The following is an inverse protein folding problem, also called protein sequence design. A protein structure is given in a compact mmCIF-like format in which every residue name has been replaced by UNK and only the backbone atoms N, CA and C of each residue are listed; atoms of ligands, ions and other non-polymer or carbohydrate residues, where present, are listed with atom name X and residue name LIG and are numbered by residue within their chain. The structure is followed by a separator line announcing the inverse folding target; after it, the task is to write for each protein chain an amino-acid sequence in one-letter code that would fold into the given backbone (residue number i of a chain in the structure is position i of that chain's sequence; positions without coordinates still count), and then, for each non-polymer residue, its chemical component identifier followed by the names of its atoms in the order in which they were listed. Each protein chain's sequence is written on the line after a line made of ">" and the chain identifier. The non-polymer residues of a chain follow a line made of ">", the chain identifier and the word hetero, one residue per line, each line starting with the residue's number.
data_IF_480135229493
#
_entry.id   IF_480135229493
#
_cell.length_a   1.000
_cell.length_b   1.000
_cell.length_c   1.000
_cell.angle_alpha   90.00
_cell.angle_beta   90.00
_cell.angle_gamma   90.00
#
_symmetry.space_group_name_H-M   'P 1'
#
loop_
_entity.id
_entity.type
_entity.pdbx_description
1 polymer ?
#
# COMPACT_ATOMS: atom_id res chain seq x y z
N UNK A 1 70.94 -15.24 21.25
CA UNK A 1 69.23 -15.76 21.63
C UNK A 1 68.76 -15.31 21.60
N UNK A 2 67.70 -14.82 19.98
CA UNK A 2 66.32 -14.42 19.78
C UNK A 2 65.81 -15.38 18.62
N UNK A 3 65.15 -16.41 18.41
CA UNK A 3 64.61 -17.02 17.44
C UNK A 3 63.20 -16.31 17.05
N UNK A 4 62.94 -15.85 15.74
CA UNK A 4 62.03 -15.25 15.04
C UNK A 4 60.70 -16.55 14.49
N UNK A 5 59.65 -16.54 15.51
CA UNK A 5 58.65 -17.59 14.95
C UNK A 5 57.62 -16.74 14.08
N UNK A 6 57.55 -17.09 12.90
CA UNK A 6 56.45 -17.17 12.09
C UNK A 6 55.49 -18.31 12.23
N UNK A 7 54.00 -17.99 12.19
CA UNK A 7 53.17 -18.40 12.16
C UNK A 7 52.39 -19.32 10.67
N UNK A 8 52.52 -20.14 10.67
CA UNK A 8 51.72 -21.28 9.56
C UNK A 8 50.72 -20.55 8.93
N UNK A 9 50.37 -20.48 7.76
CA UNK A 9 48.70 -20.46 7.18
C UNK A 9 47.91 -21.76 7.43
N UNK A 10 47.01 -21.28 7.81
CA UNK A 10 45.77 -22.40 8.47
C UNK A 10 45.35 -22.92 7.02
N UNK A 11 45.54 -23.96 6.37
CA UNK A 11 44.44 -24.86 4.98
C UNK A 11 43.09 -25.20 5.74
N UNK A 12 42.17 -24.30 5.14
CA UNK A 12 40.60 -24.63 6.05
C UNK A 12 40.56 -25.72 4.85
N UNK A 13 40.18 -27.02 5.04
CA UNK A 13 39.96 -27.86 4.09
C UNK A 13 38.31 -28.02 4.32
N UNK A 14 37.32 -27.85 2.49
CA UNK A 14 36.71 -27.82 3.02
C UNK A 14 35.97 -29.48 2.88
N UNK A 15 34.98 -29.52 3.75
CA UNK A 15 34.18 -31.42 3.64
C UNK A 15 33.15 -30.83 2.67
N UNK A 16 33.14 -31.42 1.19
CA UNK A 16 31.91 -31.17 0.42
C UNK A 16 30.95 -32.83 1.06
N UNK A 17 29.52 -32.43 2.10
CA UNK A 17 29.05 -33.65 1.80
C UNK A 17 27.80 -33.79 0.73
N UNK A 18 28.08 -34.70 0.18
CA UNK A 18 27.02 -35.16 -0.82
C UNK A 18 25.50 -34.65 -0.43
N UNK A 19 24.61 -33.76 -0.81
CA UNK A 19 23.32 -33.84 -0.75
C UNK A 19 22.69 -35.09 -1.69
N UNK A 20 21.95 -36.19 -1.10
CA UNK A 20 21.51 -37.54 -1.36
C UNK A 20 19.79 -36.44 -2.32
N UNK A 21 19.88 -36.99 -3.91
CA UNK A 21 19.13 -36.60 -4.55
C UNK A 21 17.62 -37.69 -4.07
N UNK A 22 16.82 -36.91 -4.11
CA UNK A 22 16.14 -37.65 -4.21
C UNK A 22 14.77 -37.72 -5.54
N UNK A 23 14.25 -38.79 -5.55
CA UNK A 23 14.07 -39.66 -6.76
C UNK A 23 12.72 -39.13 -7.01
N UNK A 24 11.92 -38.46 -8.33
CA UNK A 24 10.58 -38.12 -8.40
C UNK A 24 9.44 -39.80 -8.39
N UNK A 25 9.28 -39.98 -7.56
CA UNK A 25 7.87 -41.26 -7.91
C UNK A 25 6.70 -40.54 -8.92
N UNK A 26 6.46 -41.84 -9.91
CA UNK A 26 5.78 -41.59 -11.09
C UNK A 26 4.26 -42.65 -10.36
N UNK A 27 3.31 -42.29 -10.95
CA UNK A 27 2.07 -42.72 -11.39
C UNK A 27 0.83 -42.55 -9.76
N UNK A 28 0.16 -42.44 -10.13
CA UNK A 28 -1.27 -42.01 -11.01
C UNK A 28 -2.12 -41.74 -12.00
N UNK A 29 -2.44 -41.81 -13.01
CA UNK A 29 -3.44 -41.45 -13.83
C UNK A 29 -5.27 -41.85 -13.06
N UNK A 30 -6.27 -41.49 -13.06
CA UNK A 30 -7.23 -41.83 -13.73
C UNK A 30 -7.98 -40.99 -15.06
N UNK A 31 -8.25 -41.83 -16.13
CA UNK A 31 -9.55 -41.70 -17.37
C UNK A 31 -10.55 -40.01 -17.31
N UNK A 32 -10.01 -39.35 -18.52
CA UNK A 32 -10.63 -38.64 -18.79
C UNK A 32 -12.00 -39.44 -19.68
N UNK A 33 -13.25 -38.80 -19.20
CA UNK A 33 -14.39 -38.93 -20.99
C UNK A 33 -14.95 -37.66 -21.90
N UNK A 34 -14.50 -38.15 -22.98
CA UNK A 34 -15.06 -37.37 -24.42
C UNK A 34 -16.16 -36.57 -24.63
N UNK A 35 -15.90 -35.56 -24.81
CA UNK A 35 -16.73 -34.55 -25.52
C UNK A 35 -17.64 -34.62 -25.79
N UNK A 36 -18.93 -33.54 -25.25
CA UNK A 36 -20.06 -33.33 -26.12
C UNK A 36 -19.95 -31.47 -26.05
N UNK A 37 -20.25 -31.34 -27.44
CA UNK A 37 -20.37 -29.56 -28.04
C UNK A 37 -21.85 -29.22 -26.93
N UNK A 38 -21.70 -28.24 -26.94
CA UNK A 38 -23.76 -27.34 -26.87
C UNK A 38 -23.18 -26.34 -26.90
N UNK A 39 -24.37 -25.61 -27.69
CA UNK A 39 -24.41 -24.80 -29.23
C UNK A 39 -24.52 -22.78 -28.48
N UNK A 40 -23.82 -21.61 -28.49
CA UNK A 40 -24.35 -20.33 -28.11
C UNK A 40 -25.75 -20.37 -28.85
N UNK A 41 -26.30 -19.45 -27.76
CA UNK A 41 -27.57 -18.92 -27.79
C UNK A 41 -27.80 -18.20 -28.92
N UNK A 42 -29.09 -18.36 -29.91
CA UNK A 42 -29.09 -17.95 -31.25
C UNK A 42 -29.89 -16.95 -30.70
N UNK A 43 -29.78 -15.73 -31.05
CA UNK A 43 -31.13 -14.48 -30.48
C UNK A 43 -31.90 -14.48 -31.45
N UNK A 44 -32.40 -14.89 -32.80
CA UNK A 44 -33.81 -15.20 -33.34
C UNK A 44 -34.67 -15.66 -32.86
N UNK A 45 -35.90 -15.14 -32.12
CA UNK A 45 -37.62 -15.69 -32.11
C UNK A 45 -38.22 -15.08 -30.98
N UNK A 46 -38.43 -13.72 -31.17
CA UNK A 46 -40.05 -13.36 -30.52
C UNK A 46 -40.27 -11.86 -31.23
N UNK A 47 -40.76 -11.92 -32.15
CA UNK A 47 -41.75 -11.38 -33.54
C UNK A 47 -42.62 -12.18 -33.98
N UNK A 48 -43.88 -11.90 -33.08
CA UNK A 48 -45.26 -12.56 -33.84
C UNK A 48 -46.16 -12.40 -32.74
N UNK A 49 -47.17 -11.60 -32.48
CA UNK A 49 -48.36 -11.71 -32.10
C UNK A 49 -49.20 -10.03 -31.96
N UNK A 50 -49.21 -9.39 -32.93
CA UNK A 50 -49.83 -8.15 -33.21
C UNK A 50 -51.14 -9.35 -33.36
N UNK A 51 -52.13 -9.26 -32.53
CA UNK A 51 -53.99 -9.32 -32.26
C UNK A 51 -54.54 -8.82 -31.94
N UNK A 52 -55.47 -7.69 -32.74
CA UNK A 52 -56.19 -6.71 -32.35
C UNK A 52 -57.56 -7.18 -31.30
N UNK A 53 -57.97 -6.56 -30.52
CA UNK A 53 -59.46 -6.04 -30.99
C UNK A 53 -59.77 -5.26 -29.31
N UNK A 54 -60.72 -4.03 -29.62
CA UNK A 54 -61.59 -3.40 -28.56
C UNK A 54 -60.75 -1.99 -27.49
N UNK A 55 -61.08 -1.21 -27.87
CA UNK A 55 -60.97 0.67 -27.24
C UNK A 55 -61.55 0.10 -25.91
N UNK A 56 -61.46 1.41 -24.93
CA UNK A 56 -62.09 1.92 -24.43
C UNK A 56 -61.17 2.81 -23.68
N UNK A 57 -61.36 3.72 -24.85
CA UNK A 57 -60.96 5.43 -24.21
C UNK A 57 -61.86 5.84 -22.96
N UNK A 58 -61.36 5.71 -21.95
CA UNK A 58 -62.01 6.37 -20.85
C UNK A 58 -61.19 7.84 -20.52
N UNK A 59 -61.50 8.77 -20.65
CA UNK A 59 -61.10 10.15 -20.02
C UNK A 59 -61.32 10.17 -18.81
N UNK A 60 -60.34 10.46 -17.92
CA UNK A 60 -60.74 10.78 -16.60
C UNK A 60 -59.07 11.83 -16.28
N UNK A 61 -59.23 13.15 -16.48
CA UNK A 61 -58.09 14.37 -16.27
C UNK A 61 -58.86 14.81 -15.08
N UNK A 62 -58.05 13.93 -13.68
CA UNK A 62 -58.25 14.88 -12.04
C UNK A 62 -57.25 14.86 -11.21
N UNK A 63 -56.69 16.25 -11.98
CA UNK A 63 -55.84 16.55 -10.98
C UNK A 63 -55.60 16.10 -9.79
N UNK A 64 -54.19 15.92 -9.27
CA UNK A 64 -53.51 15.59 -7.94
C UNK A 64 -52.05 15.65 -7.80
N UNK A 65 -51.69 17.07 -8.37
CA UNK A 65 -50.59 18.17 -8.12
C UNK A 65 -50.43 17.94 -6.54
N UNK A 66 -49.23 17.26 -5.88
CA UNK A 66 -49.13 17.35 -4.43
C UNK A 66 -48.46 16.69 -3.41
N UNK A 67 -46.94 16.25 -3.76
CA UNK A 67 -46.78 15.73 -2.49
C UNK A 67 -44.79 15.51 -3.43
N UNK A 68 -44.95 16.75 -4.04
CA UNK A 68 -43.61 17.13 -3.81
C UNK A 68 -42.69 17.79 -2.27
N UNK A 69 -42.83 17.09 -1.70
CA UNK A 69 -41.71 17.29 -0.20
C UNK A 69 -41.34 16.27 0.96
N UNK A 70 -40.34 15.95 1.33
CA UNK A 70 -40.15 15.33 2.34
C UNK A 70 -39.00 13.98 2.27
N UNK A 71 -37.83 14.38 1.61
CA UNK A 71 -36.74 13.18 0.95
C UNK A 71 -35.98 13.65 0.54
N UNK A 72 -35.65 14.97 0.90
CA UNK A 72 -34.20 15.42 0.88
C UNK A 72 -33.39 14.47 2.10
N UNK A 73 -32.81 13.39 1.87
CA UNK A 73 -31.84 12.59 2.57
C UNK A 73 -31.06 14.03 2.12
N UNK A 74 -30.47 14.22 3.66
CA UNK A 74 -29.29 14.85 4.00
C UNK A 74 -28.26 13.50 3.55
N UNK A 75 -27.67 13.73 2.52
CA UNK A 75 -26.14 13.19 2.24
C UNK A 75 -25.92 13.74 3.57
N UNK A 76 -25.67 13.31 4.47
CA UNK A 76 -24.49 13.49 5.74
C UNK A 76 -23.07 13.79 4.75
N UNK A 77 -23.10 15.07 4.45
CA UNK A 77 -21.65 15.22 3.55
C UNK A 77 -20.81 15.23 4.46
N UNK A 78 -20.26 14.07 4.90
CA UNK A 78 -19.13 14.21 5.63
C UNK A 78 -18.73 15.27 6.38
N UNK A 79 -18.91 15.41 7.38
CA UNK A 79 -18.92 17.02 8.15
C UNK A 79 -17.37 17.07 8.14
N UNK A 80 -16.90 18.14 7.52
CA UNK A 80 -14.87 18.19 6.78
C UNK A 80 -14.25 17.62 8.39
N UNK A 81 -13.49 16.11 8.04
CA UNK A 81 -12.42 15.96 9.06
C UNK A 81 -10.87 16.71 8.38
N UNK A 82 -11.55 17.69 7.43
CA UNK A 82 -10.47 18.43 6.93
C UNK A 82 -9.57 19.53 7.49
N UNK A 83 -8.56 19.40 8.65
CA UNK A 83 -8.14 20.66 9.65
C UNK A 83 -7.10 21.28 8.89
N UNK A 84 -7.05 21.89 7.70
CA UNK A 84 -5.38 22.31 7.54
C UNK A 84 -4.64 23.06 8.88
N UNK A 85 -5.21 23.85 9.84
CA UNK A 85 -4.14 24.19 10.90
C UNK A 85 -3.38 23.82 11.69
N UNK A 86 -3.79 22.05 11.48
CA UNK A 86 -2.66 21.02 11.53
C UNK A 86 -1.40 20.95 11.33
N UNK A 87 -1.20 21.77 9.66
CA UNK A 87 -0.35 21.59 9.29
C UNK A 87 1.27 22.76 9.66
N UNK A 88 2.14 23.00 10.01
CA UNK A 88 2.94 23.81 10.16
C UNK A 88 3.33 24.57 9.15
N UNK A 89 3.67 26.01 9.70
CA UNK A 89 3.89 26.96 9.05
C UNK A 89 4.98 26.85 7.44
N UNK A 90 6.47 26.31 8.51
CA UNK A 90 7.52 26.40 7.70
C UNK A 90 6.91 24.45 7.12
N UNK A 91 7.72 24.97 5.83
CA UNK A 91 8.33 23.19 5.26
C UNK A 91 8.71 22.45 6.02
N UNK A 92 8.01 20.99 6.30
CA UNK A 92 8.60 19.52 6.64
C UNK A 92 8.40 18.55 6.13
N UNK A 93 8.91 17.41 6.04
CA UNK A 93 9.03 16.14 4.73
C UNK A 93 7.93 15.48 6.08
N UNK A 94 8.15 15.40 7.42
CA UNK A 94 7.59 14.86 8.31
C UNK A 94 6.75 15.59 9.29
N UNK A 95 5.43 15.22 9.57
CA UNK A 95 4.58 16.05 9.87
C UNK A 95 3.65 14.96 11.09
N UNK A 96 3.83 15.12 11.95
CA UNK A 96 3.72 14.06 13.51
C UNK A 96 2.04 14.90 14.44
N UNK A 97 1.41 15.10 13.76
CA UNK A 97 -0.01 15.71 14.61
C UNK A 97 -0.17 14.44 15.88
N UNK A 98 -0.22 12.96 16.00
CA UNK A 98 -0.69 12.45 16.81
C UNK A 98 0.66 11.88 17.52
N UNK A 99 1.58 12.87 17.81
CA UNK A 99 2.68 12.46 18.61
C UNK A 99 2.98 11.09 18.57
N UNK A 100 2.93 10.69 17.51
CA UNK A 100 4.13 9.22 17.80
C UNK A 100 5.28 9.05 17.48
N UNK A 101 5.98 10.11 17.30
CA UNK A 101 7.55 10.30 16.81
C UNK A 101 8.52 10.77 18.14
N UNK A 102 9.35 10.99 18.59
CA UNK A 102 10.01 12.02 19.92
C UNK A 102 10.45 13.03 18.78
N UNK A 103 11.12 14.33 19.30
CA UNK A 103 11.86 15.41 18.61
C UNK A 103 13.01 14.84 18.05
N UNK A 104 13.31 13.37 18.71
CA UNK A 104 14.85 13.03 18.07
C UNK A 104 14.78 12.47 17.04
N UNK A 105 13.60 11.26 16.93
CA UNK A 105 13.21 10.79 15.72
C UNK A 105 12.75 11.55 14.68
N UNK A 106 12.08 12.23 14.85
CA UNK A 106 11.59 13.41 13.76
C UNK A 106 12.60 14.02 12.90
N UNK A 107 13.50 14.98 13.66
CA UNK A 107 14.77 15.15 13.62
C UNK A 107 15.40 14.20 12.18
N UNK A 108 15.55 13.27 13.47
CA UNK A 108 16.49 11.93 12.61
C UNK A 108 15.93 11.72 10.58
N UNK A 109 14.33 11.61 10.89
CA UNK A 109 13.76 11.31 9.62
C UNK A 109 13.75 12.22 8.28
N UNK A 110 13.67 13.34 9.22
CA UNK A 110 13.84 14.90 7.96
C UNK A 110 14.93 14.73 7.83
N UNK A 111 16.07 14.08 8.09
CA UNK A 111 17.39 14.36 7.98
C UNK A 111 17.45 12.66 6.66
N UNK A 112 16.83 11.56 7.29
CA UNK A 112 17.20 10.43 5.71
C UNK A 112 16.34 10.90 4.68
N UNK A 113 15.21 11.56 5.00
CA UNK A 113 14.47 11.94 3.66
C UNK A 113 15.53 12.88 2.79
N UNK A 114 15.67 13.89 3.23
CA UNK A 114 16.76 14.57 2.97
C UNK A 114 17.89 13.94 2.00
N UNK A 115 18.36 13.24 2.67
CA UNK A 115 19.51 12.27 2.41
C UNK A 115 18.77 12.10 0.80
N UNK A 116 17.89 10.49 1.03
CA UNK A 116 16.97 9.85 0.10
C UNK A 116 17.00 11.09 -1.10
N UNK A 117 16.22 12.11 -1.13
CA UNK A 117 15.76 12.86 -1.88
C UNK A 117 17.05 13.57 -2.84
N UNK A 118 18.05 13.72 -2.30
CA UNK A 118 19.96 14.32 -2.66
C UNK A 118 20.07 12.99 -3.52
N UNK A 119 20.17 11.72 -2.81
CA UNK A 119 20.90 10.25 -3.52
C UNK A 119 20.12 10.03 -4.88
N UNK A 120 18.18 10.10 -4.74
CA UNK A 120 17.49 9.59 -5.73
C UNK A 120 17.02 10.40 -6.64
N UNK A 121 16.28 11.56 -6.35
CA UNK A 121 15.49 12.64 -7.09
C UNK A 121 13.88 11.88 -6.29
N UNK A 122 14.02 11.27 -5.58
CA UNK A 122 12.35 10.61 -5.07
C UNK A 122 12.36 11.08 -3.76
N UNK A 123 11.16 11.72 -3.59
CA UNK A 123 10.27 12.82 -2.70
C UNK A 123 10.03 11.78 -1.91
N UNK A 124 9.92 11.69 -0.35
CA UNK A 124 9.33 10.75 0.68
C UNK A 124 8.83 12.07 1.94
N UNK A 125 7.44 11.83 2.21
CA UNK A 125 6.50 12.52 2.90
C UNK A 125 5.83 11.46 3.61
N UNK A 126 5.88 12.20 5.45
CA UNK A 126 5.70 11.28 6.39
C UNK A 126 4.37 12.09 7.26
N UNK A 127 2.80 11.31 7.60
CA UNK A 127 2.16 12.18 7.95
C UNK A 127 1.23 11.40 9.16
N UNK A 128 1.91 11.26 9.96
CA UNK A 128 1.82 10.98 11.89
C UNK A 128 0.32 11.32 12.01
N UNK A 129 -0.88 10.40 12.12
CA UNK A 129 -2.06 11.30 12.49
C UNK A 129 -3.04 10.40 13.28
N UNK A 130 -3.97 10.88 13.79
CA UNK A 130 -5.11 9.85 14.82
C UNK A 130 -6.51 10.59 14.16
N UNK A 131 -7.10 9.62 13.67
CA UNK A 131 -8.60 9.92 12.97
C UNK A 131 -9.52 10.13 14.18
N UNK A 132 -10.66 11.09 14.49
CA UNK A 132 -10.81 12.20 13.12
C UNK A 132 -9.60 13.36 13.52
N UNK A 133 -8.66 13.97 14.08
CA UNK A 133 -7.98 14.87 13.51
C UNK A 133 -6.60 14.32 12.62
N UNK A 134 -7.48 14.78 11.37
CA UNK A 134 -6.64 14.90 9.86
C UNK A 134 -6.26 16.14 9.11
N UNK A 135 -5.30 16.68 9.13
CA UNK A 135 -5.34 17.74 7.89
C UNK A 135 -5.82 17.80 6.23
N UNK A 136 -6.08 15.90 6.42
CA UNK A 136 -6.58 15.43 5.13
C UNK A 136 -6.55 15.88 3.79
N UNK A 137 -7.52 16.22 2.45
CA UNK A 137 -6.60 16.86 1.46
C UNK A 137 -5.66 17.77 0.97
N UNK A 138 -5.54 18.78 2.16
CA UNK A 138 -4.99 19.96 2.35
C UNK A 138 -3.23 19.54 2.14
N UNK A 139 -3.02 18.23 2.68
CA UNK A 139 -2.01 17.83 2.70
C UNK A 139 -0.69 17.95 1.38
N UNK A 140 -1.73 17.53 0.20
CA UNK A 140 -1.19 17.31 -0.65
C UNK A 140 -0.69 18.80 -1.68
N UNK A 141 -1.31 19.99 -0.95
CA UNK A 141 -1.64 21.01 -1.48
C UNK A 141 -0.22 21.96 -0.44
N UNK A 142 0.19 21.07 0.48
CA UNK A 142 1.29 21.98 1.61
C UNK A 142 1.75 20.98 1.06
N UNK A 143 2.54 19.83 0.54
CA UNK A 143 3.74 19.01 -0.11
C UNK A 143 3.58 19.30 -1.49
N UNK A 144 3.12 19.78 -2.26
CA UNK A 144 3.51 19.62 -3.50
C UNK A 144 3.38 18.50 -4.57
N UNK A 145 2.65 17.46 -3.85
CA UNK A 145 2.88 16.47 -4.20
C UNK A 145 2.97 15.84 -5.87
N UNK A 146 3.79 15.47 -5.98
CA UNK A 146 4.51 15.18 -8.06
C UNK A 146 4.20 13.85 -8.23
N UNK A 147 4.80 12.94 -9.12
CA UNK A 147 4.76 12.07 -9.48
C UNK A 147 5.80 11.59 -9.20
N UNK A 148 6.68 11.94 -8.55
CA UNK A 148 7.92 11.38 -7.46
C UNK A 148 7.80 11.23 -6.40
N UNK A 149 6.81 11.44 -5.58
CA UNK A 149 6.18 11.58 -4.33
C UNK A 149 6.26 10.28 -3.64
N UNK A 150 6.85 10.35 -2.83
CA UNK A 150 5.73 8.76 -1.61
C UNK A 150 5.35 9.96 -0.07
N UNK A 151 3.67 9.63 -0.71
CA UNK A 151 2.97 10.07 0.90
C UNK A 151 2.76 8.57 1.58
N UNK A 152 3.42 8.47 2.52
CA UNK A 152 2.40 7.53 3.13
C UNK A 152 2.02 8.14 4.69
N UNK A 153 0.76 7.84 5.25
CA UNK A 153 0.12 8.16 6.51
C UNK A 153 0.03 7.17 7.55
N UNK A 154 0.47 7.19 8.73
CA UNK A 154 0.52 6.60 10.17
C UNK A 154 -0.93 6.93 10.62
N UNK A 155 -1.57 6.35 10.77
CA UNK A 155 -2.97 5.93 11.62
C UNK A 155 -3.89 4.75 12.05
N UNK A 156 -3.65 4.50 13.37
CA UNK A 156 -3.97 3.02 14.11
C UNK A 156 -5.07 2.78 13.82
N UNK A 157 -6.43 3.58 13.45
CA UNK A 157 -7.44 3.55 12.98
C UNK A 157 -7.82 2.08 11.93
N UNK A 158 -6.95 2.17 10.88
CA UNK A 158 -7.45 1.15 10.11
C UNK A 158 -6.81 -0.06 10.19
N UNK A 159 -6.38 -0.36 11.67
CA UNK A 159 -6.32 -2.15 11.56
C UNK A 159 -4.27 -1.74 10.82
N UNK A 160 -4.09 -1.80 9.64
CA UNK A 160 -3.13 -0.97 9.32
C UNK A 160 -2.91 0.20 9.81
N UNK A 161 -1.47 0.70 10.29
CA UNK A 161 -1.09 1.68 10.41
C UNK A 161 -0.31 2.92 9.07
N UNK A 162 -0.07 1.79 8.29
CA UNK A 162 0.42 1.87 7.24
C UNK A 162 -0.41 2.30 5.80
N UNK A 163 -0.69 3.81 5.39
CA UNK A 163 -1.13 3.99 4.26
C UNK A 163 -0.39 4.33 2.93
N UNK A 164 0.25 3.91 1.78
CA UNK A 164 0.82 4.22 1.05
C UNK A 164 0.25 5.28 -0.50
N UNK A 165 0.41 6.37 -0.53
CA UNK A 165 0.11 7.03 -1.67
C UNK A 165 0.82 7.10 -2.69
N UNK A 166 1.45 6.59 -3.73
CA UNK A 166 2.71 6.61 -4.68
C UNK A 166 2.28 7.41 -5.94
N UNK A 167 3.46 7.90 -6.16
CA UNK A 167 3.32 8.75 -7.70
C UNK A 167 3.58 8.15 -8.67
N UNK A 168 2.72 8.24 -10.13
CA UNK A 168 3.10 6.99 -10.45
C UNK A 168 4.40 6.93 -11.73
N UNK A 169 5.82 7.99 -11.55
CA UNK A 169 6.55 7.88 -11.94
C UNK A 169 7.29 6.61 -10.87
N UNK A 170 7.19 6.75 -9.85
CA UNK A 170 7.45 5.95 -8.27
C UNK A 170 6.62 4.01 -8.79
N UNK A 171 5.85 4.64 -9.24
CA UNK A 171 5.31 3.11 -9.06
C UNK A 171 5.46 2.30 -10.21
N UNK A 172 6.13 2.97 -11.62
CA UNK A 172 7.27 2.17 -12.72
C UNK A 172 7.94 1.33 -11.82
N UNK A 173 8.95 2.03 -11.10
CA UNK A 173 10.66 1.81 -10.83
C UNK A 173 10.29 0.83 -9.51
N UNK A 174 9.21 0.67 -8.60
CA UNK A 174 9.12 0.09 -7.49
C UNK A 174 7.88 -0.92 -7.46
N UNK A 175 7.73 -2.29 -7.52
CA UNK A 175 7.11 -2.70 -7.85
C UNK A 175 5.92 -2.55 -6.81
N UNK A 176 4.53 -3.30 -7.24
CA UNK A 176 3.31 -2.85 -5.71
C UNK A 176 3.32 -3.74 -4.99
N UNK A 177 3.90 -5.04 -4.95
CA UNK A 177 3.89 -6.04 -3.98
C UNK A 177 5.35 -5.66 -3.07
N UNK A 178 5.73 -4.79 -3.07
CA UNK A 178 6.75 -3.89 -2.18
C UNK A 178 5.83 -3.56 -1.16
N UNK A 179 4.89 -2.71 -1.60
CA UNK A 179 4.05 -1.42 -0.43
C UNK A 179 3.02 -2.75 0.31
N UNK A 180 2.56 -3.26 -0.26
CA UNK A 180 1.20 -4.41 0.56
C UNK A 180 2.69 -5.02 1.31
N UNK A 181 3.77 -5.86 0.69
CA UNK A 181 4.72 -6.46 1.88
C UNK A 181 4.65 -5.48 3.31
N UNK A 182 4.94 -4.36 2.75
CA UNK A 182 6.07 -3.42 4.02
C UNK A 182 4.72 -3.20 4.86
N UNK A 183 3.50 -3.10 4.11
CA UNK A 183 2.06 -2.50 5.17
C UNK A 183 1.72 -3.70 5.82
N UNK A 184 2.47 -5.20 5.09
CA UNK A 184 1.68 -6.21 6.19
C UNK A 184 2.61 -6.70 7.06
N UNK A 185 4.28 -6.60 7.05
CA UNK A 185 5.10 -6.82 7.47
C UNK A 185 5.40 -5.60 8.96
N UNK A 186 5.31 -4.48 8.93
CA UNK A 186 5.71 -3.16 9.66
C UNK A 186 4.01 -2.27 10.20
N UNK A 187 3.08 -2.79 9.46
CA UNK A 187 2.05 -1.99 9.50
C UNK A 187 0.85 -2.85 9.99
N UNK A 188 0.76 -3.97 10.36
CA UNK A 188 0.16 -4.48 10.85
C UNK A 188 -0.53 -4.95 12.26
N UNK A 189 -1.24 -4.80 12.66
CA UNK A 189 -2.04 -4.29 14.14
C UNK A 189 -1.15 -5.05 15.29
N UNK A 190 -0.52 -6.20 14.70
CA UNK A 190 0.53 -6.96 15.84
C UNK A 190 1.90 -6.13 16.08
N UNK A 191 2.34 -5.71 14.96
CA UNK A 191 3.67 -5.38 14.85
C UNK A 191 3.78 -4.38 15.89
N UNK A 192 2.98 -3.41 15.35
CA UNK A 192 2.72 -1.87 16.00
C UNK A 192 2.57 -1.17 17.22
N UNK A 193 0.97 -2.91 17.99
CA UNK A 193 1.06 -3.21 19.05
C UNK A 193 2.05 -3.28 20.23
N UNK A 194 3.11 -4.16 19.61
CA UNK A 194 4.04 -4.63 20.33
C UNK A 194 5.14 -3.81 20.34
N UNK A 195 5.46 -3.00 19.05
CA UNK A 195 6.85 -2.62 18.67
C UNK A 195 6.82 -1.01 19.03
N UNK A 196 5.63 -0.42 19.21
CA UNK A 196 5.40 0.68 18.91
C UNK A 196 4.13 1.46 17.80
N UNK A 197 3.91 2.29 17.66
CA UNK A 197 3.49 3.19 16.46
C UNK A 197 5.09 3.96 15.70
N UNK A 198 5.64 4.28 16.62
CA UNK A 198 6.76 4.81 15.85
C UNK A 198 8.12 3.77 15.47
N UNK A 199 8.65 2.87 15.35
CA UNK A 199 9.36 1.75 15.65
C UNK A 199 8.35 1.38 14.05
N UNK A 200 7.26 1.32 13.87
CA UNK A 200 6.34 0.63 12.91
C UNK A 200 6.65 1.82 11.51
N UNK A 201 6.78 3.18 11.83
CA UNK A 201 7.04 4.41 11.01
C UNK A 201 8.67 4.19 10.72
N UNK A 202 9.45 4.56 11.79
CA UNK A 202 10.84 4.26 11.53
C UNK A 202 11.33 2.89 10.27
N UNK A 203 10.54 1.71 10.68
CA UNK A 203 11.14 0.48 9.99
C UNK A 203 10.65 0.89 8.49
N UNK A 204 9.91 1.39 8.46
CA UNK A 204 8.83 1.65 6.88
C UNK A 204 9.77 2.84 5.87
N UNK A 205 10.77 3.46 7.19
CA UNK A 205 11.57 4.27 5.97
C UNK A 205 12.83 4.43 5.68
N UNK A 206 12.81 3.20 6.66
CA UNK A 206 14.35 2.51 6.32
C UNK A 206 14.12 1.62 5.29
N UNK A 207 13.00 0.57 4.92
CA UNK A 207 12.57 -0.03 4.07
C UNK A 207 12.83 0.46 2.95
N UNK A 208 11.47 1.74 3.00
CA UNK A 208 11.87 2.69 1.67
C UNK A 208 12.56 3.43 0.84
N UNK A 209 13.39 3.73 2.10
CA UNK A 209 15.08 4.43 1.93
C UNK A 209 15.79 3.64 1.24
N UNK A 210 15.82 2.35 1.74
CA UNK A 210 16.52 1.09 1.49
C UNK A 210 16.34 1.19 -0.58
N UNK A 211 15.12 0.22 -0.62
CA UNK A 211 14.47 0.22 -1.79
C UNK A 211 14.79 1.12 -2.58
N UNK A 212 14.57 2.47 -2.59
CA UNK A 212 14.64 3.23 -3.65
C UNK A 212 16.72 3.64 -4.07
N UNK A 213 17.36 3.38 -2.77
CA UNK A 213 19.16 3.64 -3.27
C UNK A 213 19.38 2.47 -4.18
N UNK A 214 18.42 1.03 -4.08
CA UNK A 214 18.86 -0.03 -4.99
C UNK A 214 18.53 0.06 -6.20
N UNK A 215 19.38 -0.50 -7.50
CA UNK A 215 19.43 0.24 -8.61
C UNK A 215 18.27 -0.85 -9.26
N UNK A 216 17.28 -0.09 -10.20
CA UNK A 216 15.99 -0.81 -10.80
C UNK A 216 16.46 -1.59 -11.58
N UNK A 217 15.88 -3.04 -11.17
CA UNK A 217 15.99 -4.61 -11.95
C UNK A 217 14.73 -5.31 -11.04
N UNK A 218 15.28 -6.68 -11.53
CA UNK A 218 14.39 -7.73 -11.76
C UNK A 218 13.83 -7.94 -10.37
N UNK A 219 15.13 -7.74 -9.28
CA UNK A 219 14.86 -8.08 -7.68
C UNK A 219 15.09 -7.24 -7.13
N UNK A 220 14.94 -5.82 -7.31
CA UNK A 220 14.83 -4.78 -7.03
C UNK A 220 13.40 -4.77 -5.36
N UNK A 221 13.67 -4.48 -4.64
CA UNK A 221 13.41 -4.19 -3.14
C UNK A 221 12.35 -5.31 -2.58
N UNK A 222 13.23 -6.82 -3.44
CA UNK A 222 12.44 -7.73 -3.03
C UNK A 222 12.74 -8.20 -1.54
N UNK A 223 14.18 -7.92 -0.42
CA UNK A 223 13.70 -8.05 1.17
C UNK A 223 13.37 -7.05 1.44
N UNK A 224 12.39 -6.61 2.84
CA UNK A 224 12.30 -5.68 3.43
C UNK A 224 13.41 -5.96 5.31
N UNK A 225 14.18 -5.56 4.42
CA UNK A 225 15.14 -5.75 5.09
C UNK A 225 15.09 -4.49 6.54
N UNK A 226 15.08 -5.33 7.92
CA UNK A 226 15.45 -4.29 9.04
C UNK A 226 15.43 -5.23 10.30
N UNK A 227 17.24 -5.45 10.18
CA UNK A 227 17.67 -5.59 11.37
C UNK A 227 17.15 -3.84 12.07
N UNK A 228 16.57 -4.28 12.82
CA UNK A 228 16.43 -3.20 14.21
C UNK A 228 17.60 -3.16 14.67
N UNK A 229 18.41 -2.23 15.09
CA UNK A 229 19.87 -1.84 15.71
C UNK A 229 19.34 -2.44 17.19
N UNK A 230 19.24 -2.87 17.88
CA UNK A 230 19.47 -3.87 19.03
C UNK A 230 20.48 -3.18 19.50
N UNK A 231 20.46 -1.61 20.13
CA UNK A 231 21.42 -1.28 21.14
C UNK A 231 21.77 -1.92 22.19
#
# INVERSE_FOLDING_TARGET
>A
MASLLLPSPLTFQARILPMKLSKPTTDSSPSIPTVSTVNAPDFRKRVSNFRSKSLNFALSSALALGLSLSGVGLAEAKVGVNKPELLPKDFSSVIDVAGFLSAGQEKRLVREIADLEKDTGFKLRILAQNYPDTPGLAIKDYWQVDDRTIVFVADPTFGNILNFNVGAIVDLDIPRSFWSRLAGKYGNMFYWKEKGEDASVEAAVVAISKCLREPVGPTNCSELAGKVCEV
#
